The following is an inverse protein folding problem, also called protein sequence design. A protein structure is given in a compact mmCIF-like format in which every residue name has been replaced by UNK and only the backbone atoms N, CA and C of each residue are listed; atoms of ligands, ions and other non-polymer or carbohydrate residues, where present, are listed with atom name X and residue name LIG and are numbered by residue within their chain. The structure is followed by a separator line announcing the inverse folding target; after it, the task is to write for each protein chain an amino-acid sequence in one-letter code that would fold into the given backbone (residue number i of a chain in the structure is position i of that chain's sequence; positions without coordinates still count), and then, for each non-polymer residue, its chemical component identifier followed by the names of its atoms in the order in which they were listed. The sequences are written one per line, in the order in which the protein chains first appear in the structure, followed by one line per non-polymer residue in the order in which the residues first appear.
data_IF_514690432927
#
_entry.id   IF_514690432927
#
_cell.length_a   1.000
_cell.length_b   1.000
_cell.length_c   1.000
_cell.angle_alpha   90.00
_cell.angle_beta   90.00
_cell.angle_gamma   90.00
#
_symmetry.space_group_name_H-M   'P 1'
#
loop_
_entity.id
_entity.type
_entity.pdbx_description
1 polymer ?
#
# COMPACT_ATOMS: atom_id res chain seq x y z
N UNK A 1 2.55 2.65 31.20
CA UNK A 1 1.47 3.83 30.18
C UNK A 1 2.43 4.72 29.50
N UNK A 2 3.63 4.62 29.76
CA UNK A 2 4.99 5.32 29.38
C UNK A 2 5.69 5.23 27.92
N UNK A 3 5.49 3.56 27.63
CA UNK A 3 6.30 3.37 26.75
C UNK A 3 5.57 2.74 25.22
N UNK A 4 4.11 2.76 25.01
CA UNK A 4 3.80 2.47 24.10
C UNK A 4 3.12 3.86 23.65
N UNK A 5 3.81 5.00 23.72
CA UNK A 5 3.58 6.50 23.71
C UNK A 5 4.92 6.88 23.12
N UNK A 6 6.13 6.59 23.67
CA UNK A 6 7.07 6.53 23.23
C UNK A 6 7.18 6.04 21.64
N UNK A 7 6.89 4.68 22.12
CA UNK A 7 7.27 3.92 20.32
C UNK A 7 6.56 4.83 19.39
N UNK A 8 5.05 5.02 19.08
CA UNK A 8 4.64 5.58 18.29
C UNK A 8 4.93 7.03 17.77
N UNK A 9 5.30 7.55 18.79
CA UNK A 9 5.71 8.85 18.33
C UNK A 9 7.35 8.84 17.60
N UNK A 10 7.91 7.52 18.30
CA UNK A 10 9.00 7.23 17.23
C UNK A 10 9.07 7.08 15.88
N UNK A 11 7.74 6.18 15.62
CA UNK A 11 7.42 5.31 14.08
C UNK A 11 6.86 6.95 13.13
N UNK A 12 5.90 8.15 14.02
CA UNK A 12 5.47 9.22 13.34
C UNK A 12 7.04 9.82 13.29
N UNK A 13 7.63 10.48 13.96
CA UNK A 13 8.90 10.63 13.46
C UNK A 13 9.95 10.46 12.03
N UNK A 14 10.02 9.09 12.79
CA UNK A 14 10.86 8.44 11.43
C UNK A 14 10.25 8.54 9.95
N UNK A 15 8.27 8.41 10.36
CA UNK A 15 7.59 8.55 9.08
C UNK A 15 8.30 10.07 8.22
N UNK A 16 7.75 10.92 9.17
CA UNK A 16 8.27 12.36 8.69
C UNK A 16 9.26 12.50 8.16
N UNK A 17 10.51 12.08 9.05
CA UNK A 17 11.59 12.29 8.54
C UNK A 17 11.90 11.73 6.63
N UNK A 18 11.24 10.24 6.78
CA UNK A 18 11.35 9.74 5.58
C UNK A 18 10.42 10.59 4.31
N UNK A 19 9.41 10.90 4.79
CA UNK A 19 8.72 11.58 3.76
C UNK A 19 9.89 12.94 3.16
N UNK A 20 9.77 13.41 4.37
CA UNK A 20 11.50 14.65 4.30
C UNK A 20 12.31 14.41 2.93
N UNK A 21 12.77 12.87 2.76
CA UNK A 21 13.51 12.75 2.04
C UNK A 21 13.07 12.45 0.48
N UNK A 22 11.99 12.05 0.46
CA UNK A 22 11.37 11.62 -0.75
C UNK A 22 10.96 13.09 -1.47
N UNK A 23 10.26 14.10 -0.49
CA UNK A 23 10.05 15.23 -1.01
C UNK A 23 11.33 16.15 -1.98
N UNK A 24 12.48 15.59 -1.21
CA UNK A 24 13.56 16.49 -1.87
C UNK A 24 13.80 15.85 -3.46
N UNK A 25 13.35 14.52 -3.55
CA UNK A 25 13.16 14.13 -5.46
C UNK A 25 12.35 14.33 -6.46
N UNK A 26 10.90 14.30 -5.55
CA UNK A 26 10.05 15.09 -6.31
C UNK A 26 8.57 15.64 -5.36
N UNK A 27 8.44 16.92 -6.01
CA UNK A 27 7.00 17.40 -5.33
C UNK A 27 6.01 16.48 -4.90
N UNK A 28 5.64 15.63 -5.49
CA UNK A 28 4.55 14.67 -5.97
C UNK A 28 5.18 13.66 -4.88
N UNK A 29 4.66 13.70 -3.71
CA UNK A 29 4.57 12.43 -2.79
C UNK A 29 3.31 12.04 -2.57
N UNK A 30 3.15 10.94 -2.49
CA UNK A 30 1.55 10.29 -1.71
C UNK A 30 1.98 9.52 -0.68
N UNK A 31 1.95 9.92 0.81
CA UNK A 31 2.24 8.87 1.88
C UNK A 31 0.80 7.73 1.57
N UNK A 32 1.11 6.90 1.72
CA UNK A 32 -0.13 5.33 1.47
C UNK A 32 -0.19 5.29 2.57
N UNK A 33 1.22 4.60 3.90
CA UNK A 33 0.49 4.72 4.88
C UNK A 33 1.93 5.42 5.83
N UNK A 34 2.28 4.46 7.21
CA UNK A 34 3.10 4.96 8.00
C UNK A 34 4.53 5.20 7.47
N UNK A 35 4.79 4.09 6.87
CA UNK A 35 6.02 3.70 5.96
C UNK A 35 5.94 3.52 4.81
N UNK A 36 4.92 3.60 4.29
CA UNK A 36 4.64 3.29 2.40
C UNK A 36 4.43 4.80 1.99
N UNK A 37 4.96 4.53 0.60
CA UNK A 37 5.12 6.22 0.04
C UNK A 37 4.59 5.91 -1.79
N UNK A 38 4.33 6.54 -2.42
CA UNK A 38 4.15 6.59 -3.58
C UNK A 38 5.39 7.85 -4.26
N UNK A 39 6.14 7.90 -5.41
CA UNK A 39 6.75 9.08 -5.65
C UNK A 39 6.21 9.15 -6.86
N UNK A 40 5.97 10.54 -7.51
CA UNK A 40 6.12 10.02 -8.80
C UNK A 40 6.85 11.18 -9.52
N UNK A 41 8.11 10.31 -10.26
CA UNK A 41 9.23 11.29 -10.78
C UNK A 41 9.75 11.05 -12.20
N UNK A 42 8.06 11.71 -12.61
CA UNK A 42 7.73 11.73 -14.16
C UNK A 42 8.99 13.12 -14.38
N UNK A 43 9.43 13.29 -15.37
CA UNK A 43 10.19 14.78 -15.51
C UNK A 43 11.14 15.18 -14.92
N UNK A 44 12.00 14.21 -13.66
CA UNK A 44 12.96 14.40 -12.82
C UNK A 44 14.37 13.74 -13.47
N UNK A 45 14.78 13.30 -14.39
CA UNK A 45 15.51 12.77 -15.62
C UNK A 45 16.20 13.16 -15.51
N UNK A 46 16.47 14.93 -15.79
CA UNK A 46 17.53 15.57 -16.19
C UNK A 46 18.39 15.64 -14.39
N UNK A 47 17.92 15.59 -13.62
CA UNK A 47 18.35 15.81 -12.21
C UNK A 47 18.40 14.93 -11.49
N UNK A 48 18.23 13.43 -11.81
CA UNK A 48 18.57 12.23 -11.02
C UNK A 48 19.19 11.13 -11.69
N UNK A 49 18.90 11.13 -12.82
CA UNK A 49 19.32 10.21 -13.73
C UNK A 49 18.23 9.25 -14.28
N UNK A 50 18.38 7.87 -14.42
CA UNK A 50 17.60 6.78 -14.80
C UNK A 50 16.17 6.68 -13.68
N UNK A 51 15.36 6.14 -14.18
CA UNK A 51 14.64 5.73 -12.82
C UNK A 51 15.83 4.70 -11.61
N UNK A 52 16.13 4.11 -12.02
CA UNK A 52 17.09 2.98 -11.55
C UNK A 52 17.85 3.94 -10.97
N UNK A 53 18.48 4.64 -11.37
CA UNK A 53 19.55 5.41 -10.40
C UNK A 53 19.15 6.20 -9.20
N UNK A 54 17.94 6.85 -9.99
CA UNK A 54 16.91 7.91 -8.50
C UNK A 54 16.83 7.24 -7.51
N UNK A 55 16.20 5.74 -7.73
CA UNK A 55 15.61 5.13 -7.03
C UNK A 55 17.28 4.50 -6.19
N UNK A 56 18.22 3.98 -6.40
CA UNK A 56 19.75 3.82 -5.87
C UNK A 56 19.89 4.87 -5.00
N UNK A 57 19.85 6.03 -5.41
CA UNK A 57 20.47 6.88 -4.87
C UNK A 57 19.28 7.58 -3.42
N UNK A 58 18.26 7.21 -3.81
CA UNK A 58 17.41 7.30 -2.93
C UNK A 58 17.24 6.23 -1.57
N UNK A 59 17.39 5.02 -2.09
CA UNK A 59 17.54 4.18 -0.95
C UNK A 59 18.40 3.91 -0.67
N UNK A 60 19.84 4.58 -0.73
CA UNK A 60 21.67 4.96 -0.06
C UNK A 60 21.23 6.16 1.12
N UNK A 61 20.27 7.04 0.51
CA UNK A 61 20.18 8.64 1.41
C UNK A 61 19.65 8.26 2.67
N UNK A 62 18.21 7.27 2.15
CA UNK A 62 17.18 6.91 3.32
C UNK A 62 18.28 6.13 4.41
N UNK A 63 19.14 5.13 3.92
CA UNK A 63 20.18 4.17 4.74
C UNK A 63 21.09 5.11 5.59
N UNK A 64 21.64 6.03 5.04
CA UNK A 64 22.83 6.75 5.49
C UNK A 64 22.07 8.06 6.74
N UNK A 65 20.83 8.53 6.20
CA UNK A 65 20.11 9.68 6.87
C UNK A 65 19.55 8.78 8.03
N UNK A 66 19.03 8.10 8.50
CA UNK A 66 18.08 7.41 8.94
C UNK A 66 18.44 6.32 9.44
N UNK A 67 19.10 5.23 9.21
CA UNK A 67 19.36 4.06 9.71
C UNK A 67 18.99 3.16 9.51
N UNK A 68 17.61 3.04 8.56
CA UNK A 68 16.69 1.78 7.67
C UNK A 68 16.79 1.60 6.70
N UNK A 69 16.52 0.49 5.93
CA UNK A 69 16.19 0.09 4.55
C UNK A 69 15.01 -0.09 4.32
N UNK A 70 15.26 0.38 3.07
CA UNK A 70 13.83 0.49 1.84
C UNK A 70 14.09 -0.40 0.85
N UNK A 71 12.36 -0.69 0.47
CA UNK A 71 12.39 -1.37 -0.88
C UNK A 71 12.07 -0.58 -1.88
N UNK A 72 12.40 -0.52 -3.11
CA UNK A 72 11.87 0.48 -4.07
C UNK A 72 11.09 -0.43 -5.39
N UNK A 73 10.16 -0.02 -5.62
CA UNK A 73 9.73 -0.84 -6.76
C UNK A 73 9.20 0.42 -7.19
N UNK A 74 9.66 0.10 -9.09
CA UNK A 74 9.30 1.01 -10.01
C UNK A 74 8.63 0.58 -11.23
N UNK A 75 7.64 1.08 -11.56
CA UNK A 75 7.03 0.94 -12.59
C UNK A 75 6.31 2.03 -13.45
N UNK A 76 5.17 2.16 -14.15
CA UNK A 76 4.44 3.39 -14.71
C UNK A 76 3.23 3.39 -14.08
N UNK A 77 2.74 2.59 -13.14
CA UNK A 77 1.62 2.79 -12.00
C UNK A 77 2.06 2.55 -10.34
N UNK A 78 1.30 3.15 -10.08
CA UNK A 78 0.94 2.84 -8.63
C UNK A 78 0.83 1.00 -8.02
N UNK A 79 -0.31 0.51 -8.53
CA UNK A 79 0.04 -1.09 -8.68
C UNK A 79 1.46 -1.40 -9.10
N UNK A 80 1.98 -1.64 -10.36
CA UNK A 80 3.12 -2.51 -10.49
C UNK A 80 4.53 -1.73 -9.91
N UNK A 81 4.65 -0.51 -9.20
CA UNK A 81 5.52 -0.21 -8.40
C UNK A 81 5.33 -0.73 -6.86
N UNK A 82 4.47 -0.84 -6.25
CA UNK A 82 3.69 -1.67 -5.30
C UNK A 82 4.37 -2.97 -5.50
N UNK A 83 3.65 -3.95 -6.69
CA UNK A 83 4.28 -5.17 -6.69
C UNK A 83 5.50 -5.30 -6.82
N UNK A 84 6.40 -4.37 -7.45
CA UNK A 84 8.01 -4.92 -7.55
C UNK A 84 8.77 -4.51 -6.55
N UNK A 85 8.13 -3.28 -5.66
CA UNK A 85 8.99 -3.60 -4.17
C UNK A 85 8.27 -4.52 -3.26
N UNK A 86 7.65 -5.59 -3.46
CA UNK A 86 7.83 -6.77 -2.66
C UNK A 86 8.14 -7.84 -3.07
N UNK A 87 9.10 -7.88 -4.32
CA UNK A 87 9.16 -8.97 -4.84
C UNK A 87 11.00 -9.70 -3.77
N UNK A 88 11.44 -8.83 -3.39
CA UNK A 88 12.49 -9.40 -2.54
C UNK A 88 12.53 -8.45 -1.91
N UNK A 89 13.09 -8.76 -0.44
CA UNK A 89 13.30 -8.10 0.64
C UNK A 89 14.84 -8.63 1.35
N UNK A 90 15.49 -7.84 1.80
CA UNK A 90 14.96 -6.08 2.43
C UNK A 90 16.29 -5.76 1.45
N UNK A 91 15.77 -4.04 1.30
CA UNK A 91 17.29 -3.19 0.93
C UNK A 91 17.33 -3.31 -0.74
N UNK A 92 16.38 -3.42 -1.26
CA UNK A 92 16.23 -3.55 -2.80
C UNK A 92 15.66 -2.28 -3.65
N UNK A 93 15.81 -2.35 -4.84
CA UNK A 93 15.61 -1.75 -6.27
C UNK A 93 14.85 -2.82 -6.55
N UNK A 94 13.80 -2.96 -7.18
CA UNK A 94 13.19 -3.54 -8.33
C UNK A 94 12.60 -2.80 -9.28
N UNK A 95 12.60 -3.29 -11.12
CA UNK A 95 11.33 -2.77 -11.63
C UNK A 95 10.28 -3.87 -12.09
N UNK A 96 8.92 -3.62 -12.59
CA UNK A 96 8.06 -4.19 -13.19
C UNK A 96 7.58 -3.68 -14.05
N UNK A 97 8.12 -3.71 -15.43
CA UNK A 97 7.13 -2.98 -16.81
C UNK A 97 6.39 -3.78 -17.29
N UNK A 98 5.09 -3.33 -18.27
CA UNK A 98 4.00 -3.93 -18.63
C UNK A 98 4.71 -5.11 -19.40
N UNK A 99 6.03 -5.29 -19.92
CA UNK A 99 6.60 -6.27 -20.70
C UNK A 99 7.25 -7.84 -19.87
N UNK A 100 7.36 -7.40 -18.74
CA UNK A 100 7.78 -8.03 -17.33
C UNK A 100 6.29 -8.68 -16.43
N UNK A 101 5.56 -8.32 -17.08
CA UNK A 101 4.44 -8.89 -16.24
C UNK A 101 4.49 -10.75 -16.27
N UNK A 102 4.40 -11.30 -17.88
CA UNK A 102 4.34 -12.50 -17.25
C UNK A 102 5.20 -12.89 -17.40
N UNK A 103 6.81 -12.15 -16.54
CA UNK A 103 8.25 -13.10 -16.41
C UNK A 103 8.02 -12.77 -14.86
N UNK A 104 7.94 -11.83 -14.31
CA UNK A 104 7.79 -11.14 -12.76
C UNK A 104 6.78 -11.61 -12.00
N UNK A 105 5.48 -11.03 -12.37
CA UNK A 105 4.48 -11.31 -11.69
C UNK A 105 3.07 -12.49 -11.76
N UNK A 106 3.24 -12.86 -12.95
CA UNK A 106 1.85 -14.31 -13.82
C UNK A 106 2.53 -15.41 -12.77
N UNK A 107 3.95 -15.41 -12.42
CA UNK A 107 4.26 -17.08 -11.83
C UNK A 107 3.72 -17.00 -10.15
N UNK A 108 3.53 -15.70 -9.48
CA UNK A 108 3.56 -15.44 -8.22
C UNK A 108 1.74 -16.54 -7.82
N UNK A 109 1.69 -16.45 -6.68
CA UNK A 109 0.36 -17.10 -6.28
C UNK A 109 -0.48 -15.97 -5.75
N UNK A 110 -1.58 -16.15 -6.14
CA UNK A 110 -2.65 -14.68 -6.66
C UNK A 110 -2.86 -14.45 -5.02
N UNK A 111 -2.67 -15.08 -4.08
CA UNK A 111 -3.01 -14.24 -3.22
C UNK A 111 -1.69 -13.36 -2.63
N UNK A 112 -0.74 -13.08 -3.40
CA UNK A 112 0.62 -12.01 -3.59
C UNK A 112 0.32 -10.88 -4.52
N UNK A 113 -1.31 -10.91 -5.55
CA UNK A 113 -1.61 -10.16 -5.81
C UNK A 113 -1.95 -8.67 -4.62
N UNK A 114 -1.72 -7.40 -5.04
CA UNK A 114 -2.20 -6.29 -4.23
C UNK A 114 -3.53 -6.35 -4.69
N UNK A 115 -4.29 -5.74 -2.80
CA UNK A 115 -5.97 -6.32 -3.20
C UNK A 115 -6.25 -7.45 -3.07
N UNK A 116 -5.82 -8.51 -3.30
CA UNK A 116 -6.02 -9.91 -2.75
C UNK A 116 -6.39 -10.16 -1.53
N UNK A 117 -7.15 -10.56 -0.20
CA UNK A 117 -7.10 -10.64 0.54
C UNK A 117 -7.43 -12.20 1.10
N UNK A 118 -7.27 -12.41 2.32
CA UNK A 118 -7.69 -14.29 2.45
C UNK A 118 -9.15 -14.35 1.94
N UNK A 119 -10.36 -13.79 1.92
CA UNK A 119 -11.16 -14.15 1.34
C UNK A 119 -11.61 -14.32 -0.16
N UNK A 120 -10.75 -13.35 -0.77
CA UNK A 120 -10.76 -12.97 -2.47
C UNK A 120 -9.94 -14.45 -2.93
N UNK A 121 -8.81 -14.88 -1.76
CA UNK A 121 -7.65 -16.16 -2.46
C UNK A 121 -8.78 -17.24 -2.34
N UNK A 122 -9.69 -17.62 -1.19
CA UNK A 122 -10.13 -18.73 -1.19
C UNK A 122 -11.10 -18.74 -2.19
N UNK A 123 -11.63 -17.95 -2.73
CA UNK A 123 -12.77 -17.59 -3.43
C UNK A 123 -12.11 -18.14 -5.12
N UNK A 124 -11.20 -17.20 -5.24
CA UNK A 124 -10.12 -17.24 -6.37
C UNK A 124 -9.80 -19.12 -6.87
N UNK A 125 -9.66 -19.84 -5.35
CA UNK A 125 -8.63 -21.32 -5.53
C UNK A 125 -10.24 -22.21 -5.39
N UNK A 126 -11.47 -21.86 -4.92
CA UNK A 126 -12.17 -22.43 -5.68
C UNK A 126 -12.60 -22.64 -6.91
N UNK A 127 -12.57 -21.76 -7.77
CA UNK A 127 -12.46 -21.12 -9.37
C UNK A 127 -11.12 -21.84 -10.31
N UNK A 128 -10.08 -22.85 -9.36
CA UNK A 128 -9.12 -22.95 -10.47
C UNK A 128 -8.56 -21.84 -10.35
N UNK A 129 -8.32 -20.87 -9.83
CA UNK A 129 -7.17 -19.80 -10.46
C UNK A 129 -6.42 -19.70 -9.14
N UNK A 130 -4.82 -20.14 -9.19
CA UNK A 130 -3.58 -20.37 -8.12
C UNK A 130 -2.72 -18.89 -8.34
N UNK A 131 -2.61 -19.02 -9.54
CA UNK A 131 -1.76 -17.58 -10.00
C UNK A 131 -1.98 -16.60 -10.48
N UNK A 132 -1.02 -15.04 -10.67
CA UNK A 132 -1.56 -13.73 -10.71
C UNK A 132 -1.51 -14.08 -12.61
N UNK A 133 -0.98 -15.18 -13.23
CA UNK A 133 -1.49 -15.24 -14.62
C UNK A 133 -2.75 -16.24 -15.11
N UNK A 134 -3.21 -16.90 -13.71
CA UNK A 134 -4.30 -17.77 -14.24
C UNK A 134 -5.23 -16.71 -14.04
N UNK A 135 -5.29 -15.71 -13.00
CA UNK A 135 -6.18 -14.49 -12.79
C UNK A 135 -6.88 -13.52 -14.18
N UNK A 136 -5.29 -13.20 -14.64
CA UNK A 136 -5.01 -12.34 -15.88
C UNK A 136 -6.09 -12.98 -16.67
N UNK A 137 -5.64 -14.33 -17.19
CA UNK A 137 -6.27 -15.20 -18.39
C UNK A 137 -7.87 -15.48 -18.16
N UNK A 138 -8.40 -15.17 -17.02
CA UNK A 138 -9.84 -15.46 -16.87
C UNK A 138 -10.91 -14.66 -17.53
N UNK A 139 -11.85 -15.19 -17.58
CA UNK A 139 -12.77 -14.37 -17.87
C UNK A 139 -13.19 -13.11 -17.13
N UNK A 140 -13.27 -11.92 -17.42
CA UNK A 140 -13.81 -10.87 -16.29
C UNK A 140 -15.26 -10.83 -15.86
N UNK A 141 -16.20 -11.33 -16.96
CA UNK A 141 -17.64 -11.64 -16.53
C UNK A 141 -17.52 -12.95 -15.85
N UNK A 142 -17.15 -13.48 -15.58
CA UNK A 142 -17.25 -15.17 -14.70
C UNK A 142 -16.43 -14.67 -13.22
N UNK A 143 -15.45 -14.26 -13.18
CA UNK A 143 -15.26 -13.22 -11.91
C UNK A 143 -16.07 -12.30 -11.54
N UNK A 144 -16.53 -11.68 -12.55
CA UNK A 144 -17.44 -10.42 -11.83
C UNK A 144 -19.24 -11.31 -11.22
N UNK A 145 -19.73 -12.72 -11.62
CA UNK A 145 -20.24 -13.11 -11.07
C UNK A 145 -19.76 -13.94 -9.39
N UNK A 146 -18.82 -14.08 -9.10
CA UNK A 146 -18.11 -14.77 -8.16
C UNK A 146 -17.89 -13.32 -7.01
N UNK A 147 -17.07 -12.24 -7.79
CA UNK A 147 -16.28 -11.22 -6.62
C UNK A 147 -17.01 -9.98 -7.00
N UNK A 148 -18.42 -10.12 -7.39
CA UNK A 148 -19.30 -8.48 -7.74
C UNK A 148 -17.72 -7.49 -8.76
N UNK A 149 -17.97 -6.36 -8.48
CA UNK A 149 -16.98 -5.27 -9.05
C UNK A 149 -15.48 -5.61 -8.34
N UNK A 150 -15.48 -6.01 -7.14
CA UNK A 150 -14.15 -6.53 -7.03
C UNK A 150 -13.28 -7.63 -8.32
N UNK A 151 -13.93 -8.65 -8.65
CA UNK A 151 -13.54 -9.60 -9.57
C UNK A 151 -13.00 -8.56 -10.68
N UNK A 152 -13.58 -7.21 -11.20
CA UNK A 152 -13.12 -6.88 -12.51
C UNK A 152 -11.78 -6.19 -12.07
N UNK A 153 -11.77 -5.48 -10.69
CA UNK A 153 -10.66 -5.11 -10.41
C UNK A 153 -9.56 -5.49 -10.16
N UNK A 154 -9.30 -6.59 -9.64
CA UNK A 154 -8.70 -7.89 -9.27
C UNK A 154 -7.72 -8.43 -10.95
N UNK A 155 -8.68 -8.88 -11.46
CA UNK A 155 -8.56 -9.10 -13.35
C UNK A 155 -7.34 -7.76 -13.65
N UNK A 156 -8.04 -6.74 -13.67
CA UNK A 156 -7.32 -5.19 -14.46
C UNK A 156 -5.72 -5.69 -13.61
N UNK A 157 -5.83 -5.39 -12.51
CA UNK A 157 -4.51 -5.93 -11.58
C UNK A 157 -3.65 -6.90 -12.37
N UNK A 158 -4.47 -8.00 -12.40
CA UNK A 158 -3.64 -9.24 -12.57
C UNK A 158 -3.37 -8.78 -14.20
N UNK A 159 -3.37 -8.32 -15.09
CA UNK A 159 -2.92 -7.79 -16.27
C UNK A 159 -2.22 -6.20 -16.18
N UNK A 160 -2.14 -5.72 -15.11
CA UNK A 160 -1.13 -4.58 -14.82
C UNK A 160 -2.21 -2.97 -15.25
N UNK A 161 -3.09 -2.99 -15.15
CA UNK A 161 -4.28 -2.08 -15.52
C UNK A 161 -4.64 -1.04 -13.69
N UNK A 162 -3.96 0.04 -14.04
CA UNK A 162 -4.05 0.76 -12.92
C UNK A 162 -4.25 2.28 -13.28
N UNK A 163 -5.13 2.76 -12.98
CA UNK A 163 -5.55 4.95 -13.47
C UNK A 163 -5.27 5.52 -12.27
N UNK A 164 -4.95 5.02 -11.02
CA UNK A 164 -4.85 5.97 -9.84
C UNK A 164 -3.44 6.79 -10.49
N UNK A 165 -3.53 7.99 -9.83
CA UNK A 165 -2.46 8.69 -10.27
C UNK A 165 -2.02 9.01 -8.68
N UNK A 166 -0.71 9.82 -8.71
CA UNK A 166 -0.15 9.56 -7.02
C UNK A 166 -0.88 11.33 -6.90
N UNK A 167 -1.08 11.34 -5.59
CA UNK A 167 -1.70 12.28 -4.58
C UNK A 167 -0.98 13.08 -3.71
N UNK A 168 -0.47 14.23 -4.13
CA UNK A 168 0.02 15.22 -3.15
C UNK A 168 -0.63 15.72 -1.88
N UNK A 169 -1.51 15.74 -2.35
CA UNK A 169 -2.77 16.06 -1.06
C UNK A 169 -3.67 15.24 -0.66
N UNK A 170 -3.48 14.79 0.97
CA UNK A 170 -4.88 13.60 1.22
C UNK A 170 -5.95 14.59 0.94
N UNK A 171 -7.10 13.21 0.69
CA UNK A 171 -8.31 13.75 0.26
C UNK A 171 -9.00 13.76 1.40
N UNK A 172 -9.70 14.41 1.66
CA UNK A 172 -10.84 15.89 2.47
C UNK A 172 -11.04 14.30 3.58
N UNK A 173 -11.49 14.38 4.88
CA UNK A 173 -11.79 13.46 5.28
C UNK A 173 -13.00 13.44 5.49
N UNK A 174 -13.83 12.32 4.99
CA UNK A 174 -15.02 12.00 4.67
C UNK A 174 -16.36 11.40 6.01
N UNK A 175 -15.58 11.43 7.35
CA UNK A 175 -16.21 11.17 8.70
C UNK A 175 -15.29 11.33 9.83
N UNK A 176 -15.47 11.54 10.82
CA UNK A 176 -14.47 11.75 12.14
C UNK A 176 -15.13 9.98 13.05
N UNK A 177 -14.55 9.68 13.55
CA UNK A 177 -14.93 8.33 14.07
C UNK A 177 -13.78 7.73 15.19
N UNK A 178 -14.37 7.13 16.81
CA UNK A 178 -13.44 6.97 17.95
C UNK A 178 -13.85 5.68 18.21
N UNK A 179 -12.80 4.79 18.36
CA UNK A 179 -13.28 3.91 18.78
C UNK A 179 -12.38 3.46 20.18
N UNK A 180 -12.76 2.55 21.77
CA UNK A 180 -11.95 1.96 21.93
C UNK A 180 -12.31 0.55 22.96
N UNK A 181 -11.04 -0.12 23.32
CA UNK A 181 -11.17 -1.24 23.73
C UNK A 181 -11.35 -1.19 25.13
N UNK A 182 -12.28 -1.43 25.70
CA UNK A 182 -12.68 -1.39 27.53
C UNK A 182 -12.22 -3.10 28.34
N UNK A 183 -11.80 -2.68 29.15
CA UNK A 183 -10.93 -3.47 30.22
C UNK A 183 -12.34 -4.95 30.53
N UNK A 184 -13.24 -4.40 29.96
CA UNK A 184 -14.63 -5.45 30.81
C UNK A 184 -16.14 -5.60 30.09
N UNK A 185 -16.82 -6.39 30.20
CA UNK A 185 -17.89 -6.65 29.56
C UNK A 185 -18.55 -5.98 29.83
N UNK A 186 -19.27 -5.19 28.93
CA UNK A 186 -20.83 -4.25 29.18
C UNK A 186 -21.63 -5.36 29.07
N UNK A 187 -22.64 -5.19 30.38
CA UNK A 187 -23.89 -5.96 30.07
C UNK A 187 -25.19 -5.12 30.13
N UNK A 188 -25.22 -4.13 31.03
CA UNK A 188 -26.39 -3.06 30.86
C UNK A 188 -25.82 -1.80 30.11
N UNK A 189 -27.19 -1.37 29.91
CA UNK A 189 -27.26 0.01 28.78
C UNK A 189 -26.88 1.02 29.18
N UNK A 190 -26.75 1.06 30.57
CA UNK A 190 -26.20 2.44 31.46
C UNK A 190 -25.09 2.58 31.27
N UNK A 191 -24.14 1.38 31.30
CA UNK A 191 -22.40 1.66 31.69
C UNK A 191 -22.15 1.73 29.85
N UNK A 192 -23.10 1.17 28.14
CA UNK A 192 -22.93 0.99 27.39
C UNK A 192 -23.06 2.48 26.81
N UNK A 193 -24.36 3.48 27.56
CA UNK A 193 -24.45 5.05 27.12
C UNK A 193 -22.87 5.68 28.15
N UNK A 194 -22.76 5.52 28.78
CA UNK A 194 -21.16 5.97 29.22
C UNK A 194 -20.14 6.14 28.57
N UNK A 195 -19.69 4.92 27.96
CA UNK A 195 -18.64 4.23 27.03
C UNK A 195 -18.96 5.27 26.13
N UNK A 196 -20.24 5.01 25.02
CA UNK A 196 -20.17 6.12 23.70
C UNK A 196 -20.22 7.21 23.90
N UNK A 197 -21.00 7.80 25.42
CA UNK A 197 -20.84 9.58 25.68
C UNK A 197 -19.43 9.58 25.18
N UNK A 198 -18.82 9.08 26.00
CA UNK A 198 -17.01 9.36 26.24
C UNK A 198 -16.79 9.27 24.76
N UNK A 199 -16.70 8.59 23.98
CA UNK A 199 -16.06 8.49 22.68
C UNK A 199 -16.91 8.90 22.27
N UNK A 200 -18.21 9.41 21.77
CA UNK A 200 -18.99 11.18 21.36
C UNK A 200 -17.95 12.45 21.60
N UNK A 201 -17.85 12.69 22.72
CA UNK A 201 -17.12 13.61 23.48
C UNK A 201 -15.90 14.06 22.88
N UNK A 202 -15.30 12.57 22.02
CA UNK A 202 -13.97 12.71 21.88
C UNK A 202 -13.88 12.77 20.11
N UNK A 203 -15.00 12.83 19.52
CA UNK A 203 -15.25 13.18 18.01
C UNK A 203 -15.79 14.59 17.83
N UNK A 204 -16.51 15.24 18.93
CA UNK A 204 -17.03 16.78 18.82
C UNK A 204 -16.13 17.50 19.23
#
# INVERSE_FOLDING_TARGET
MGSEMCIRDRYERCSKAFMGILQEYSPTVEQYSIDEAFVDMTGTELLWGTPVEAAEKMRRQIKERLGFTVNIGISKNKLLAKMASDFQKPDRVHTLWKSELQKKMWPLPVSDLFFVGRATTKTLFKLGIRTIGDLAKSDPSYLKQHLKKHGEVVWGFANGIDVSVVQSAPPANKGYGNSTTIPFDVTDASTAKLVLLALAETVG
#
